data_IF_208756360660
#
_entry.id   IF_208756360660
#
_cell.length_a   1.000
_cell.length_b   1.000
_cell.length_c   1.000
_cell.angle_alpha   90.00
_cell.angle_beta   90.00
_cell.angle_gamma   90.00
#
_symmetry.space_group_name_H-M   'P 1'
#
loop_
_entity.id
_entity.type
_entity.pdbx_description
1 polymer ?
#
# COMPACT_ATOMS: atom_id res chain seq x y z
N UNK A 1 15.67 -14.90 15.38
CA UNK A 1 14.53 -13.60 15.65
C UNK A 1 13.45 -14.29 14.65
N UNK A 2 12.26 -14.30 15.68
CA UNK A 2 11.06 -14.93 15.37
C UNK A 2 10.32 -13.86 14.64
N UNK A 3 10.24 -14.21 13.05
CA UNK A 3 9.29 -12.90 12.33
C UNK A 3 7.83 -13.18 12.07
N UNK A 4 7.11 -12.07 12.34
CA UNK A 4 5.82 -11.49 12.54
C UNK A 4 4.76 -11.43 11.72
N UNK A 5 3.95 -11.68 12.08
CA UNK A 5 2.74 -12.00 10.99
C UNK A 5 2.30 -10.44 10.48
N UNK A 6 2.85 -9.16 11.51
CA UNK A 6 2.58 -7.88 11.11
C UNK A 6 3.65 -7.63 10.07
N UNK A 7 4.86 -8.22 10.18
CA UNK A 7 6.25 -7.85 9.50
C UNK A 7 5.88 -7.78 8.17
N UNK A 8 4.94 -9.29 7.69
CA UNK A 8 4.33 -10.27 6.48
C UNK A 8 3.28 -9.47 5.89
N UNK A 9 2.75 -8.59 6.48
CA UNK A 9 1.46 -8.03 6.01
C UNK A 9 1.42 -6.44 5.62
N UNK A 10 2.54 -5.90 6.05
CA UNK A 10 3.42 -4.78 6.12
C UNK A 10 4.16 -4.86 4.50
N UNK A 11 5.47 -6.19 4.68
CA UNK A 11 5.31 -5.92 3.54
C UNK A 11 4.92 -6.14 2.16
N UNK A 12 3.43 -6.86 2.81
CA UNK A 12 2.43 -7.08 1.04
C UNK A 12 2.10 -6.10 0.78
N UNK A 13 1.38 -5.09 1.80
CA UNK A 13 0.96 -3.93 1.66
C UNK A 13 1.96 -3.07 1.14
N UNK A 14 2.83 -2.95 1.47
CA UNK A 14 3.46 -2.09 -0.01
C UNK A 14 4.13 -2.09 -1.11
N UNK A 15 4.04 -4.28 -1.09
CA UNK A 15 4.10 -4.39 -2.60
C UNK A 15 2.85 -4.07 -3.24
N UNK A 16 1.86 -4.41 -2.89
CA UNK A 16 0.39 -4.62 -3.34
C UNK A 16 0.29 -2.93 -3.69
N UNK A 17 0.71 -2.03 -2.93
CA UNK A 17 -0.07 -0.88 -3.52
C UNK A 17 0.98 -0.25 -4.59
N UNK A 18 2.11 -0.52 -4.90
CA UNK A 18 3.00 -0.67 -6.10
C UNK A 18 3.02 -1.06 -7.00
N UNK A 19 2.60 -2.56 -7.08
CA UNK A 19 2.10 -3.20 -8.39
C UNK A 19 1.08 -3.10 -8.19
N UNK A 20 -0.01 -2.42 -7.77
CA UNK A 20 -1.41 -1.50 -8.66
C UNK A 20 -1.28 -0.78 -9.12
N UNK A 21 -0.50 0.04 -8.61
CA UNK A 21 -0.13 1.87 -9.46
C UNK A 21 0.54 0.92 -10.35
N UNK A 22 1.40 0.08 -10.66
CA UNK A 22 2.09 0.65 -11.78
C UNK A 22 0.62 -0.10 -12.91
N UNK A 23 0.02 -1.48 -12.49
CA UNK A 23 -0.77 -1.69 -13.49
C UNK A 23 -1.92 -0.91 -14.14
N UNK A 24 -1.87 0.73 -13.06
CA UNK A 24 -2.70 1.53 -13.78
C UNK A 24 -2.36 2.34 -14.62
N UNK A 25 -1.12 2.86 -14.76
CA UNK A 25 0.33 2.99 -15.54
C UNK A 25 0.55 2.40 -16.79
N UNK A 26 -0.18 1.40 -17.44
CA UNK A 26 0.63 0.30 -18.19
C UNK A 26 0.66 1.15 -19.22
N UNK A 27 0.61 2.10 -19.89
CA UNK A 27 0.96 2.58 -21.06
C UNK A 27 1.79 3.92 -21.40
N UNK A 28 2.62 4.11 -19.90
CA UNK A 28 3.39 5.09 -19.69
C UNK A 28 4.80 5.00 -20.34
N UNK A 29 5.45 5.79 -21.14
CA UNK A 29 6.35 5.61 -21.80
C UNK A 29 7.83 5.52 -20.94
N UNK A 30 7.58 5.16 -20.08
CA UNK A 30 8.55 5.73 -18.72
C UNK A 30 10.02 4.81 -19.18
N UNK A 31 10.05 3.82 -20.15
CA UNK A 31 11.87 3.30 -20.03
C UNK A 31 11.41 1.69 -19.32
N UNK A 32 12.20 1.00 -19.70
CA UNK A 32 12.78 -0.42 -18.96
C UNK A 32 13.38 0.03 -17.41
N UNK A 33 14.18 0.88 -17.35
CA UNK A 33 15.28 1.22 -16.19
C UNK A 33 13.78 1.34 -15.43
N UNK A 34 12.33 2.38 -15.77
CA UNK A 34 11.82 2.60 -14.45
C UNK A 34 11.30 1.75 -13.93
N UNK A 35 10.49 0.60 -14.84
CA UNK A 35 9.89 -0.40 -14.36
C UNK A 35 10.74 -1.40 -13.83
N UNK A 36 12.01 -1.79 -13.71
CA UNK A 36 13.21 -1.96 -13.20
C UNK A 36 13.20 -1.73 -11.56
N UNK A 37 13.43 -0.47 -11.64
CA UNK A 37 13.53 0.37 -10.50
C UNK A 37 12.03 0.06 -9.44
N UNK A 38 11.14 0.38 -9.95
CA UNK A 38 9.83 0.26 -9.30
C UNK A 38 9.42 -1.24 -9.24
N UNK A 39 9.52 -2.41 -10.07
CA UNK A 39 9.65 -3.60 -10.09
C UNK A 39 10.38 -4.35 -9.07
N UNK A 40 11.94 -3.77 -8.58
CA UNK A 40 12.73 -4.32 -7.52
C UNK A 40 12.28 -3.55 -6.94
N UNK A 41 11.47 -2.60 -5.95
CA UNK A 41 10.85 -1.60 -5.04
C UNK A 41 9.42 -2.82 -4.25
N UNK A 42 9.45 -3.34 -5.62
CA UNK A 42 7.77 -3.88 -5.31
C UNK A 42 8.16 -5.30 -4.20
N UNK A 43 8.77 -6.16 -5.54
CA UNK A 43 9.04 -7.37 -5.57
C UNK A 43 9.84 -7.95 -4.78
N UNK A 44 10.39 -6.43 -3.84
CA UNK A 44 12.18 -7.12 -2.59
C UNK A 44 10.90 -7.20 -1.53
N UNK A 45 9.85 -6.61 -0.90
CA UNK A 45 9.05 -6.91 0.12
C UNK A 45 8.12 -8.50 -0.12
N UNK A 46 7.55 -8.23 -1.39
CA UNK A 46 6.84 -9.20 -2.33
C UNK A 46 7.62 -10.57 -1.55
N UNK A 47 9.31 -11.08 -2.01
CA UNK A 47 9.54 -11.85 -1.82
C UNK A 47 10.07 -12.02 -0.39
N UNK A 48 10.31 -10.92 0.88
CA UNK A 48 10.54 -11.46 1.85
C UNK A 48 9.02 -11.68 2.47
N UNK A 49 8.01 -11.45 2.10
CA UNK A 49 6.62 -11.77 2.40
C UNK A 49 6.60 -13.44 2.38
N UNK A 50 7.26 -13.71 1.36
CA UNK A 50 7.13 -15.28 1.00
C UNK A 50 7.91 -16.28 1.67
N UNK A 51 8.78 -15.55 1.46
CA UNK A 51 10.25 -16.15 1.89
C UNK A 51 10.64 -16.00 3.86
N UNK A 52 10.54 -15.05 4.07
CA UNK A 52 10.68 -14.84 5.84
C UNK A 52 9.79 -15.31 6.57
N UNK A 53 8.67 -15.91 6.49
CA UNK A 53 7.37 -16.88 7.05
C UNK A 53 8.08 -18.22 6.79
N UNK A 54 8.57 -18.60 5.99
CA UNK A 54 8.86 -19.76 5.15
C UNK A 54 10.06 -20.47 5.95
N UNK A 55 11.11 -19.27 6.47
CA UNK A 55 12.39 -19.51 6.84
C UNK A 55 12.25 -19.29 8.92
N UNK A 56 11.55 -18.28 9.08
CA UNK A 56 11.47 -18.05 10.43
C UNK A 56 10.22 -17.76 11.04
N UNK A 57 9.04 -18.27 10.27
CA UNK A 57 7.86 -18.76 11.11
C UNK A 57 7.45 -19.33 11.63
N UNK A 58 6.42 -19.85 12.88
CA UNK A 58 6.29 -20.94 13.39
C UNK A 58 5.35 -21.54 13.06
N UNK A 59 4.67 -20.83 11.60
CA UNK A 59 4.14 -21.46 10.86
C UNK A 59 4.24 -23.05 9.82
N UNK A 60 3.36 -23.83 9.31
CA UNK A 60 4.25 -25.18 8.69
C UNK A 60 4.63 -23.94 7.16
N UNK A 61 5.58 -24.52 6.42
CA UNK A 61 6.10 -24.42 4.85
C UNK A 61 5.21 -24.76 3.90
N UNK A 62 3.99 -23.80 4.48
CA UNK A 62 2.65 -24.30 3.11
C UNK A 62 1.45 -23.79 3.44
N UNK A 63 1.85 -22.07 4.23
CA UNK A 63 1.06 -21.38 4.46
C UNK A 63 0.30 -20.84 3.25
N UNK A 64 -1.03 -20.98 3.05
CA UNK A 64 -1.47 -20.17 1.53
C UNK A 64 -1.35 -18.72 1.27
N UNK A 65 -0.78 -18.41 1.95
CA UNK A 65 -0.25 -16.72 2.26
C UNK A 65 1.09 -16.73 1.56
N UNK A 66 2.02 -17.30 2.28
CA UNK A 66 3.43 -17.54 1.27
C UNK A 66 3.12 -18.15 0.47
N UNK A 67 2.44 -19.48 -0.03
CA UNK A 67 2.04 -19.42 -1.50
C UNK A 67 1.42 -18.66 -3.02
N UNK A 68 0.52 -17.72 -2.34
CA UNK A 68 0.21 -16.62 -2.88
C UNK A 68 1.60 -15.63 -3.29
N UNK A 69 2.00 -15.20 -2.39
CA UNK A 69 3.40 -14.08 -2.16
C UNK A 69 4.12 -14.86 -3.23
N UNK A 70 4.31 -16.17 -2.87
CA UNK A 70 5.22 -16.41 -3.93
C UNK A 70 5.03 -16.82 -5.62
N UNK A 71 3.65 -17.22 -5.38
CA UNK A 71 3.25 -17.22 -7.25
C UNK A 71 2.69 -15.58 -7.47
N UNK A 72 2.89 -14.81 -6.49
CA UNK A 72 3.26 -13.23 -7.50
C UNK A 72 4.12 -12.50 -7.85
N UNK A 73 5.60 -13.15 -6.89
CA UNK A 73 7.28 -13.06 -7.08
C UNK A 73 7.20 -13.80 -8.49
N UNK A 74 6.66 -14.83 -8.68
CA UNK A 74 7.15 -15.25 -10.17
C UNK A 74 7.16 -14.51 -11.48
N UNK A 75 6.10 -13.29 -11.16
CA UNK A 75 5.87 -12.31 -12.49
C UNK A 75 7.10 -11.54 -12.13
N UNK A 76 8.37 -11.33 -11.54
CA UNK A 76 9.31 -10.53 -11.60
C UNK A 76 9.92 -10.40 -12.02
N UNK A 77 10.32 -11.74 -13.43
CA UNK A 77 11.18 -11.41 -14.56
C UNK A 77 10.55 -10.96 -16.03
N UNK A 78 9.43 -11.14 -16.03
CA UNK A 78 8.10 -10.66 -16.89
C UNK A 78 8.28 -9.15 -16.70
N UNK A 79 8.00 -8.18 -15.38
CA UNK A 79 7.76 -7.07 -15.18
C UNK A 79 9.32 -6.15 -15.62
N UNK A 80 10.45 -6.78 -15.49
CA UNK A 80 12.02 -6.25 -15.54
C UNK A 80 12.45 -6.14 -16.56
N UNK A 81 11.99 -7.21 -17.50
CA UNK A 81 12.13 -7.09 -18.57
C UNK A 81 11.60 -6.26 -19.95
N UNK A 82 12.70 -6.41 -21.46
CA UNK A 82 12.06 -5.72 -22.10
C UNK A 82 11.06 -5.97 -22.56
N UNK A 83 9.82 -6.19 -22.66
CA UNK A 83 8.65 -6.68 -22.92
C UNK A 83 7.81 -5.91 -23.16
N UNK A 84 6.80 -6.25 -23.96
CA UNK A 84 5.55 -5.37 -24.62
C UNK A 84 4.83 -5.05 -23.49
N UNK A 85 4.19 -3.90 -23.84
CA UNK A 85 3.56 -3.39 -22.31
C UNK A 85 2.00 -4.01 -21.70
N UNK A 86 1.87 -4.75 -23.06
CA UNK A 86 0.59 -5.82 -22.76
C UNK A 86 0.94 -7.17 -21.88
N UNK A 87 1.90 -7.99 -22.64
CA UNK A 87 2.84 -8.85 -21.56
C UNK A 87 3.17 -8.31 -20.34
N UNK A 88 3.70 -6.88 -19.47
CA UNK A 88 4.15 -6.26 -18.49
C UNK A 88 2.88 -6.12 -17.60
N UNK A 89 1.32 -5.60 -18.36
CA UNK A 89 0.55 -5.53 -17.52
C UNK A 89 -0.10 -6.56 -17.17
N UNK A 90 -0.11 -7.50 -18.19
CA UNK A 90 -0.68 -9.43 -17.56
C UNK A 90 -0.05 -9.80 -16.23
N UNK A 91 1.35 -9.84 -16.16
CA UNK A 91 2.02 -9.87 -15.29
C UNK A 91 2.14 -9.13 -13.89
N UNK A 92 1.85 -7.63 -14.09
CA UNK A 92 1.98 -6.65 -13.10
C UNK A 92 0.16 -6.99 -12.40
N UNK A 93 -0.50 -7.14 -13.26
CA UNK A 93 -2.14 -7.92 -12.79
C UNK A 93 -2.28 -9.44 -11.72
N UNK A 94 -1.47 -10.04 -12.87
CA UNK A 94 -1.33 -11.29 -11.74
C UNK A 94 -0.58 -11.36 -10.80
N UNK A 95 0.37 -10.73 -10.56
CA UNK A 95 1.16 -10.16 -9.13
C UNK A 95 0.41 -9.45 -7.95
N UNK A 96 -0.54 -8.65 -8.88
CA UNK A 96 -1.20 -7.70 -7.58
C UNK A 96 -2.53 -8.45 -7.08
N UNK A 97 -2.89 -9.59 -8.40
CA UNK A 97 -4.28 -10.56 -7.50
C UNK A 97 -3.68 -11.37 -6.46
N UNK A 98 -2.59 -12.20 -6.92
CA UNK A 98 -1.63 -12.84 -6.77
C UNK A 98 -0.89 -12.26 -4.56
N UNK A 99 -0.99 -10.96 -4.91
CA UNK A 99 -0.42 -10.47 -3.44
C UNK A 99 -1.53 -10.20 -2.52
N UNK A 100 -2.95 -9.57 -3.02
CA UNK A 100 -3.78 -9.51 -2.78
C UNK A 100 -4.41 -10.84 -2.31
N UNK A 101 -4.39 -11.55 -2.72
CA UNK A 101 -4.79 -12.52 -1.94
C UNK A 101 -4.16 -13.31 -0.78
N UNK A 102 -2.91 -13.03 -1.00
CA UNK A 102 -2.00 -13.43 -0.17
C UNK A 102 -1.96 -12.38 1.05
N UNK A 103 -2.49 -11.09 1.26
CA UNK A 103 -3.14 -10.29 1.60
C UNK A 103 -4.67 -10.68 2.86
N UNK A 104 -5.45 -11.13 1.66
CA UNK A 104 -6.63 -11.66 2.74
C UNK A 104 -6.31 -12.85 3.53
N UNK A 105 -5.60 -13.52 2.59
CA UNK A 105 -5.42 -14.98 3.91
C UNK A 105 -4.06 -14.47 5.12
N UNK A 106 -3.33 -13.73 5.21
CA UNK A 106 -3.13 -13.28 6.32
C UNK A 106 -3.63 -12.17 7.19
N UNK A 107 -4.71 -11.35 6.64
CA UNK A 107 -5.72 -11.09 7.84
C UNK A 107 -6.48 -11.61 8.28
N UNK A 108 -6.91 -12.69 7.94
CA UNK A 108 -8.05 -14.18 8.16
C UNK A 108 -6.97 -14.56 9.48
N UNK A 109 -5.91 -14.86 10.06
CA UNK A 109 -5.31 -15.12 10.88
C UNK A 109 -5.36 -13.77 12.15
N UNK A 110 -5.66 -12.62 11.65
CA UNK A 110 -6.11 -11.89 12.95
C UNK A 110 -7.01 -11.91 14.07
N UNK A 111 -6.90 -11.60 15.06
CA UNK A 111 -7.57 -12.54 16.60
C UNK A 111 -9.19 -12.09 16.21
N UNK A 112 -9.06 -10.94 16.02
CA UNK A 112 -10.93 -9.74 16.00
C UNK A 112 -11.61 -10.14 14.49
N UNK A 113 -10.96 -10.69 13.35
CA UNK A 113 -11.15 -10.81 12.59
C UNK A 113 -12.30 -12.07 12.34
N UNK A 114 -13.43 -11.94 12.81
CA UNK A 114 -14.49 -13.30 12.91
C UNK A 114 -15.60 -13.08 12.03
N UNK A 115 -15.54 -13.69 11.41
CA UNK A 115 -17.20 -14.00 10.42
C UNK A 115 -16.46 -13.28 8.86
N UNK A 116 -17.06 -13.53 7.93
CA UNK A 116 -16.95 -13.00 6.49
C UNK A 116 -17.00 -11.38 6.28
N UNK A 117 -18.19 -10.89 7.19
CA UNK A 117 -18.07 -9.32 7.03
C UNK A 117 -16.62 -8.76 7.28
N UNK A 118 -16.10 -9.26 8.43
CA UNK A 118 -14.89 -8.93 9.00
C UNK A 118 -13.38 -9.09 8.49
N UNK A 119 -13.81 -10.02 7.46
CA UNK A 119 -12.53 -10.32 6.70
C UNK A 119 -12.68 -9.84 5.57
N UNK A 120 -13.37 -9.23 4.84
CA UNK A 120 -13.74 -8.39 3.55
C UNK A 120 -13.17 -6.62 4.15
N UNK A 121 -14.01 -6.38 5.25
CA UNK A 121 -13.41 -5.02 5.67
C UNK A 121 -12.10 -4.79 5.85
N UNK A 122 -11.20 -6.15 6.97
CA UNK A 122 -10.04 -5.57 7.16
C UNK A 122 -9.26 -5.94 6.14
N UNK A 123 -9.72 -6.76 5.07
CA UNK A 123 -8.92 -7.08 3.38
C UNK A 123 -8.92 -5.38 3.25
N UNK A 124 -10.16 -5.01 3.11
CA UNK A 124 -10.03 -4.24 1.91
C UNK A 124 -9.35 -2.61 3.04
N UNK A 125 -9.69 -2.69 4.30
CA UNK A 125 -8.61 -1.77 5.33
C UNK A 125 -7.02 -1.88 4.98
N UNK A 126 -6.41 -3.04 4.64
CA UNK A 126 -5.25 -3.66 4.34
C UNK A 126 -4.49 -2.87 3.27
N UNK A 127 -5.45 -3.66 1.92
CA UNK A 127 -5.24 -3.49 0.77
C UNK A 127 -4.97 -1.16 0.31
N UNK A 128 -6.69 -1.13 0.71
CA UNK A 128 -6.31 0.58 0.75
C UNK A 128 -5.15 1.47 1.48
N UNK A 129 -4.72 0.86 2.86
CA UNK A 129 -3.30 1.56 3.18
C UNK A 129 -2.28 1.13 2.14
N UNK A 130 -1.77 0.09 2.32
CA UNK A 130 -1.22 -0.31 1.20
C UNK A 130 -0.78 0.12 -0.22
N UNK A 131 -2.27 0.60 -1.03
CA UNK A 131 -2.15 1.01 -1.94
C UNK A 131 -2.31 2.79 -2.17
N UNK A 132 -2.16 3.03 -0.82
CA UNK A 132 -2.18 4.63 -0.35
C UNK A 132 -0.66 4.41 -0.59
N UNK A 133 0.02 4.23 0.15
CA UNK A 133 1.40 3.94 0.06
C UNK A 133 2.08 3.82 -1.13
N UNK A 134 1.75 2.96 -1.64
CA UNK A 134 2.45 2.26 -3.05
C UNK A 134 2.15 3.27 -4.34
N UNK A 135 0.98 4.24 -4.31
CA UNK A 135 0.96 4.87 -5.06
C UNK A 135 1.23 6.54 -4.79
N UNK A 136 1.00 6.94 -3.79
CA UNK A 136 1.93 8.10 -3.33
C UNK A 136 3.50 7.79 -3.47
N UNK A 137 3.78 6.78 -3.25
CA UNK A 137 5.83 6.87 -3.40
C UNK A 137 5.69 6.42 -4.73
N UNK A 138 5.05 6.11 -6.02
CA UNK A 138 5.05 6.02 -7.16
C UNK A 138 4.83 6.98 -7.96
N UNK A 139 3.67 7.93 -7.34
CA UNK A 139 3.88 9.53 -8.12
C UNK A 139 4.97 10.51 -7.93
N UNK A 140 5.87 10.19 -6.16
CA UNK A 140 6.85 10.68 -5.84
C UNK A 140 8.04 10.09 -6.94
N UNK A 141 8.06 8.71 -7.38
CA UNK A 141 9.52 8.26 -8.21
C UNK A 141 9.07 9.06 -9.93
N UNK A 142 7.76 8.65 -10.03
CA UNK A 142 7.30 9.06 -11.59
C UNK A 142 8.04 10.77 -11.67
N UNK A 143 7.25 11.68 -10.33
CA UNK A 143 7.33 12.76 -10.41
C UNK A 143 8.41 13.29 -10.44
N UNK A 144 9.08 12.51 -9.96
CA UNK A 144 11.39 12.85 -10.17
C UNK A 144 11.86 12.62 -11.57
N UNK A 145 10.89 11.38 -12.07
CA UNK A 145 11.65 10.96 -13.82
C UNK A 145 11.20 12.15 -14.31
N UNK A 146 10.43 13.11 -14.58
CA UNK A 146 9.83 14.67 -14.91
C UNK A 146 11.38 15.37 -15.20
N UNK A 147 11.85 15.72 -13.93
CA UNK A 147 12.96 16.48 -13.79
C UNK A 147 14.52 15.70 -14.61
N UNK A 148 14.40 14.60 -15.21
CA UNK A 148 15.66 13.89 -15.68
C UNK A 148 14.88 13.30 -17.10
N UNK A 149 14.02 13.56 -17.07
CA UNK A 149 13.07 12.94 -18.57
C UNK A 149 12.29 14.42 -19.33
N UNK A 150 12.53 14.82 -19.97
CA UNK A 150 11.90 16.31 -20.12
C UNK A 150 10.44 16.20 -20.68
N UNK A 151 10.06 15.01 -21.39
CA UNK A 151 9.04 14.86 -22.44
C UNK A 151 8.03 14.12 -22.48
N UNK A 152 7.77 13.37 -20.54
CA UNK A 152 6.75 12.08 -20.01
C UNK A 152 5.36 13.55 -20.24
N UNK A 153 3.92 13.26 -20.67
CA UNK A 153 3.14 14.08 -20.50
C UNK A 153 2.16 13.75 -19.25
N UNK A 154 2.76 15.38 -18.67
CA UNK A 154 1.55 15.33 -17.24
C UNK A 154 0.46 14.74 -16.69
N UNK A 155 -0.33 14.35 -18.24
CA UNK A 155 -1.44 13.24 -17.38
C UNK A 155 -1.09 12.21 -17.02
N UNK A 156 0.12 11.91 -16.99
CA UNK A 156 0.29 10.68 -16.20
C UNK A 156 0.33 10.96 -14.68
N UNK A 157 0.92 12.07 -13.92
CA UNK A 157 0.99 12.31 -13.00
C UNK A 157 0.07 12.80 -12.04
N UNK A 158 -1.25 13.76 -12.76
CA UNK A 158 -2.12 14.23 -12.90
C UNK A 158 -3.09 12.99 -12.51
N UNK A 159 -2.97 11.65 -12.99
CA UNK A 159 -3.54 10.23 -13.07
C UNK A 159 -3.22 9.98 -11.44
N UNK A 160 -2.35 9.52 -11.40
CA UNK A 160 -1.90 9.13 -9.97
C UNK A 160 -2.21 10.06 -9.07
N UNK A 161 -1.92 11.22 -8.80
CA UNK A 161 -2.81 12.05 -7.81
C UNK A 161 -3.54 11.64 -7.79
N UNK A 162 -4.99 11.63 -8.62
CA UNK A 162 -5.76 11.17 -8.59
C UNK A 162 -6.22 9.72 -8.11
N UNK A 163 -5.85 9.13 -8.37
CA UNK A 163 -5.61 7.44 -7.89
C UNK A 163 -5.80 7.84 -6.26
N UNK A 164 -4.41 8.33 -5.81
CA UNK A 164 -3.56 8.79 -4.61
C UNK A 164 -5.32 9.13 -4.11
N UNK A 165 -5.70 10.14 -4.08
CA UNK A 165 -6.76 10.53 -3.48
C UNK A 165 -8.03 10.03 -3.43
N UNK A 166 -8.39 9.32 -4.33
CA UNK A 166 -9.52 8.09 -4.11
C UNK A 166 -8.78 6.88 -3.05
N UNK A 167 -8.05 6.34 -3.24
CA UNK A 167 -6.96 5.80 -2.46
C UNK A 167 -7.52 5.75 -1.21
N UNK A 168 -6.65 7.22 -0.48
CA UNK A 168 -6.86 8.10 0.69
C UNK A 168 -8.44 8.30 1.40
N UNK A 169 -9.20 8.97 0.40
CA UNK A 169 -10.76 8.35 1.00
C UNK A 169 -10.89 7.21 0.76
N UNK A 170 -10.74 6.11 0.08
CA UNK A 170 -11.41 4.61 0.70
C UNK A 170 -10.79 4.13 1.51
N UNK A 171 -9.68 4.32 2.21
CA UNK A 171 -8.52 3.82 3.27
C UNK A 171 -9.44 4.60 4.38
N UNK A 172 -9.56 5.87 4.49
CA UNK A 172 -10.23 6.76 5.75
C UNK A 172 -11.75 6.33 5.73
N UNK A 173 -12.41 5.53 4.60
CA UNK A 173 -13.77 5.26 4.68
C UNK A 173 -13.73 4.08 5.21
N UNK A 174 -12.83 3.03 5.08
CA UNK A 174 -12.37 1.53 5.70
C UNK A 174 -11.86 1.83 7.42
N UNK A 175 -11.17 2.70 7.74
CA UNK A 175 -10.78 2.46 8.84
C UNK A 175 -12.42 3.32 9.71
N UNK A 176 -12.70 4.36 9.45
CA UNK A 176 -14.15 4.79 9.88
C UNK A 176 -14.84 3.79 10.14
N UNK A 177 -15.24 2.76 8.97
CA UNK A 177 -16.48 1.37 8.86
C UNK A 177 -15.52 0.66 10.39
N UNK A 178 -14.33 0.55 10.49
CA UNK A 178 -13.59 -0.70 10.98
C UNK A 178 -13.84 -0.23 12.38
N UNK A 179 -13.59 1.19 12.96
CA UNK A 179 -14.16 1.65 14.04
C UNK A 179 -15.45 1.31 14.32
N UNK A 180 -16.51 1.70 13.23
CA UNK A 180 -17.71 1.91 13.87
C UNK A 180 -17.98 -0.28 13.82
N UNK A 181 -17.58 -0.67 13.33
CA UNK A 181 -18.10 -2.33 13.20
C UNK A 181 -17.67 -3.57 14.38
N UNK A 182 -16.59 -2.64 14.65
CA UNK A 182 -15.43 -3.55 16.42
C UNK A 182 -15.56 -2.37 17.16
N UNK A 183 -17.13 -1.46 17.29
CA UNK A 183 -16.81 -0.18 18.54
C UNK A 183 -16.71 -0.91 19.34
N UNK A 184 -17.50 -2.41 20.35
CA UNK A 184 -17.73 -2.85 21.55
C UNK A 184 -16.24 -3.64 21.68
N UNK A 185 -15.48 -4.35 20.37
CA UNK A 185 -13.82 -4.73 20.82
C UNK A 185 -13.45 -3.54 21.17
N UNK A 186 -13.06 -2.92 20.17
CA UNK A 186 -12.40 -1.43 20.85
C UNK A 186 -12.59 -0.64 22.29
N UNK A 187 -13.92 -0.59 23.26
CA UNK A 187 -14.20 -0.39 24.23
C UNK A 187 -13.92 -1.04 25.27
N UNK A 188 -13.69 -2.62 24.54
CA UNK A 188 -13.64 -3.62 26.30
C UNK A 188 -11.87 -3.57 25.84
N UNK A 189 -10.93 -3.64 24.69
CA UNK A 189 -9.77 -3.60 24.71
C UNK A 189 -8.77 -3.03 26.50
N UNK A 190 -7.87 -4.05 26.65
CA UNK A 190 -6.97 -3.41 27.03
C UNK A 190 -6.75 -2.14 27.51
N UNK A 191 -6.17 -1.45 26.34
CA UNK A 191 -6.35 0.07 26.47
C UNK A 191 -7.43 0.18 25.20
N UNK A 192 -8.49 1.07 26.02
CA UNK A 192 -9.72 1.49 24.54
C UNK A 192 -8.85 2.48 23.60
N UNK A 193 -9.54 2.20 22.55
CA UNK A 193 -9.43 3.18 21.54
C UNK A 193 -9.70 4.41 21.76
N UNK A 194 -10.79 4.77 22.30
CA UNK A 194 -11.13 6.04 22.50
C UNK A 194 -10.72 6.60 23.95
N UNK A 195 -9.25 6.09 24.68
CA UNK A 195 -8.80 6.65 25.56
C UNK A 195 -7.81 7.51 24.89
N UNK A 196 -6.87 8.41 25.54
CA UNK A 196 -6.03 9.39 25.31
C UNK A 196 -4.81 9.01 24.32
N UNK A 197 -4.75 7.84 24.85
CA UNK A 197 -3.74 7.05 24.26
C UNK A 197 -3.97 6.63 22.61
N UNK A 198 -4.88 5.80 22.67
CA UNK A 198 -5.78 5.24 21.55
C UNK A 198 -6.26 6.18 20.39
N UNK A 199 -6.59 7.57 20.90
CA UNK A 199 -7.05 8.65 19.77
C UNK A 199 -5.96 8.73 19.62
N UNK A 200 -4.49 9.18 20.53
CA UNK A 200 -3.35 9.96 19.95
C UNK A 200 -2.63 9.26 18.75
N UNK A 201 -3.17 7.77 18.34
CA UNK A 201 -2.42 6.68 17.32
C UNK A 201 -3.55 6.91 16.48
N UNK A 202 -4.25 6.70 16.95
CA UNK A 202 -5.75 6.74 15.90
C UNK A 202 -5.61 8.22 15.02
N UNK A 203 -5.37 9.70 15.46
CA UNK A 203 -5.35 10.45 15.03
C UNK A 203 -3.94 10.92 14.39
N UNK A 204 -3.06 10.50 14.63
CA UNK A 204 -1.90 9.83 14.11
C UNK A 204 -2.02 9.56 12.71
N UNK A 205 -2.82 8.32 13.00
CA UNK A 205 -3.11 7.72 11.50
C UNK A 205 -3.90 8.63 10.48
N UNK A 206 -5.38 9.40 11.01
CA UNK A 206 -6.15 9.69 10.38
C UNK A 206 -5.21 11.34 9.91
N UNK A 207 -4.83 12.07 10.67
CA UNK A 207 -3.99 13.37 10.60
C UNK A 207 -2.84 13.32 9.76
N UNK A 208 -2.22 12.43 10.43
CA UNK A 208 -0.40 12.02 9.43
C UNK A 208 -1.11 11.48 8.37
N UNK A 209 -1.54 10.35 8.43
CA UNK A 209 -1.47 9.42 7.57
C UNK A 209 -2.26 9.41 6.13
N UNK A 210 -3.39 10.00 6.53
CA UNK A 210 -4.48 10.46 5.25
C UNK A 210 -4.69 12.33 5.04
N UNK A 211 -5.28 12.60 6.07
CA UNK A 211 -5.60 14.20 5.99
C UNK A 211 -4.46 14.96 5.63
N UNK A 212 -3.57 14.89 6.46
CA UNK A 212 -2.35 16.37 5.83
C UNK A 212 -1.92 15.42 4.19
N UNK A 213 -1.70 14.19 3.67
CA UNK A 213 -1.56 13.77 2.54
C UNK A 213 -2.49 14.04 1.56
N UNK A 214 -3.86 14.19 2.16
CA UNK A 214 -5.11 14.35 1.26
C UNK A 214 -4.94 15.85 1.06
N UNK A 215 -4.04 16.87 1.73
CA UNK A 215 -4.45 18.19 1.73
C UNK A 215 -3.26 18.53 0.71
N UNK A 216 -1.91 17.95 0.39
CA UNK A 216 -0.60 18.01 -0.26
C UNK A 216 -1.21 17.34 -1.37
N UNK A 217 -1.94 16.46 -2.09
CA UNK A 217 -2.78 15.88 -2.98
C UNK A 217 -3.43 17.14 -3.78
N UNK A 218 -3.96 17.64 -2.74
CA UNK A 218 -5.16 18.86 -3.55
C UNK A 218 -4.03 20.13 -4.08
N UNK A 219 -2.93 20.17 -2.96
CA UNK A 219 -1.94 21.32 -3.27
C UNK A 219 -1.17 21.12 -4.60
N UNK A 220 -0.61 19.63 -4.81
CA UNK A 220 0.17 19.22 -5.95
C UNK A 220 -0.56 19.29 -7.24
N UNK A 221 -2.12 19.04 -7.49
CA UNK A 221 -3.28 18.86 -8.03
C UNK A 221 -3.51 20.77 -8.65
N UNK A 222 -3.19 21.55 -7.63
CA UNK A 222 -2.95 22.74 -8.12
C UNK A 222 -1.59 23.59 -8.85
N UNK A 223 -0.84 22.97 -8.41
CA UNK A 223 0.83 22.89 -9.05
C UNK A 223 0.65 22.07 -10.07
N UNK A 224 -0.10 20.83 -10.41
CA UNK A 224 -0.28 20.36 -11.78
C UNK A 224 -0.74 21.00 -13.03
N UNK A 225 -2.29 21.89 -12.31
CA UNK A 225 -2.70 22.41 -13.24
C UNK A 225 -1.94 24.02 -13.60
N UNK A 226 -1.30 24.62 -13.28
CA UNK A 226 0.32 25.29 -13.93
C UNK A 226 1.36 24.35 -14.32
N UNK A 227 0.97 23.06 -14.48
CA UNK A 227 2.39 22.81 -15.12
C UNK A 227 3.76 22.40 -14.63
N UNK A 228 3.92 23.22 -12.95
CA UNK A 228 4.75 23.38 -12.33
C UNK A 228 5.06 21.82 -11.51
N UNK A 229 5.66 21.23 -12.35
CA UNK A 229 6.53 20.10 -11.98
C UNK A 229 7.28 19.47 -10.71
N UNK A 230 7.94 20.75 -10.73
CA UNK A 230 8.88 20.97 -10.10
C UNK A 230 8.38 21.08 -8.39
N UNK A 231 7.66 22.14 -8.27
CA UNK A 231 6.54 22.15 -7.23
C UNK A 231 6.06 20.65 -6.91
N UNK A 232 4.93 20.58 -7.55
CA UNK A 232 4.36 19.12 -7.26
C UNK A 232 5.33 17.97 -6.73
N UNK A 233 6.39 17.99 -6.90
CA UNK A 233 7.35 16.73 -6.67
C UNK A 233 7.65 16.62 -5.37
N UNK A 234 7.94 18.48 -4.72
CA UNK A 234 8.77 18.71 -3.44
C UNK A 234 6.98 18.42 -2.68
N UNK A 235 5.90 18.47 -2.91
CA UNK A 235 4.49 18.51 -2.38
C UNK A 235 4.34 17.05 -2.55
N UNK A 236 4.68 15.99 -3.31
CA UNK A 236 4.72 14.24 -3.40
C UNK A 236 5.94 13.88 -2.38
N UNK A 237 7.07 14.08 -2.64
CA UNK A 237 8.13 14.27 -1.77
C UNK A 237 7.53 13.46 -0.14
N UNK A 238 7.47 14.69 0.17
CA UNK A 238 6.29 15.30 1.99
C UNK A 238 5.32 14.09 2.65
N UNK A 239 4.56 14.36 0.84
CA UNK A 239 3.10 13.09 1.43
C UNK A 239 3.71 11.58 1.33
N UNK A 240 4.74 11.09 0.62
CA UNK A 240 5.30 10.29 1.01
C UNK A 240 5.85 9.63 2.44
N UNK A 241 6.71 10.46 3.00
CA UNK A 241 6.75 10.27 4.21
C UNK A 241 5.95 10.13 5.03
N UNK A 242 4.58 11.50 5.28
CA UNK A 242 3.70 11.54 6.18
C UNK A 242 2.49 9.91 5.87
N UNK A 243 2.37 9.39 4.99
CA UNK A 243 2.02 8.06 4.33
C UNK A 243 2.88 6.64 5.10
N UNK A 244 3.78 6.80 5.16
CA UNK A 244 4.78 5.87 5.36
C UNK A 244 4.58 5.62 6.94
N UNK A 245 4.63 7.70 7.95
CA UNK A 245 4.42 7.13 9.07
C UNK A 245 2.80 6.09 9.40
N UNK A 246 2.05 7.07 8.71
CA UNK A 246 0.63 6.81 8.59
C UNK A 246 0.69 4.74 8.44
N UNK A 247 1.05 4.28 8.04
CA UNK A 247 1.24 3.10 7.40
C UNK A 247 1.55 2.27 8.61
N UNK A 248 2.69 2.60 9.09
CA UNK A 248 3.34 2.32 10.50
C UNK A 248 2.91 2.04 11.67
N UNK A 249 1.90 2.98 11.63
CA UNK A 249 0.73 3.19 12.51
C UNK A 249 -0.64 2.66 12.60
N UNK A 250 -0.95 2.35 11.70
CA UNK A 250 -1.58 1.21 11.21
C UNK A 250 -1.54 0.15 11.45
N UNK A 251 -0.34 -0.68 11.69
CA UNK A 251 0.07 -2.01 11.46
C UNK A 251 0.55 -1.84 13.13
N UNK A 252 0.69 -0.81 13.81
CA UNK A 252 0.66 -0.61 15.16
C UNK A 252 -0.35 -0.62 16.16
N UNK A 253 -1.25 -0.07 15.04
CA UNK A 253 -3.01 -0.29 16.02
C UNK A 253 -3.60 -1.85 15.64
N UNK A 254 -3.33 -2.08 14.54
CA UNK A 254 -3.51 -3.54 14.32
C UNK A 254 -3.04 -4.42 15.91
N UNK A 255 -1.62 -4.46 16.04
CA UNK A 255 -0.95 -4.81 17.04
C UNK A 255 -1.51 -4.92 18.39
N UNK A 256 -2.26 -3.68 18.52
CA UNK A 256 -2.84 -3.25 19.72
C UNK A 256 -4.39 -4.22 19.94
N UNK A 257 -4.85 -3.97 18.85
CA UNK A 257 -6.45 -4.01 18.37
C UNK A 257 -7.14 -5.62 18.13
N UNK A 258 -5.89 -6.11 17.32
CA UNK A 258 -6.61 -7.56 16.25
C UNK A 258 -7.34 -6.72 14.90
N UNK A 259 -7.31 -5.88 14.76
CA UNK A 259 -7.88 -5.35 13.39
C UNK A 259 -6.95 -4.25 12.75
N UNK A 260 -7.42 -4.52 11.37
CA UNK A 260 -6.74 -3.60 10.27
C UNK A 260 -7.45 -2.18 10.10
N UNK A 261 -6.63 -0.74 10.98
CA UNK A 261 -6.98 0.58 10.95
C UNK A 261 -5.77 1.34 10.13
#
# INVERSE_FOLDING_TARGET
>A
MEWSALGTQFCLELAFGVLLGLTLIPKAPLGVFFYRLMGTTAFLPLAAAAVLPALYGTSPRADGAVLAAAAGALAFPVVVAPVRARTRFRALAWATACTGVALVLTVREAPEVTGVGALVLGSLSAMATGTVAGVVGLAMVVGHWYLTVPQLPISFLRRLNRIAVVAMIASAVFVALSCVTHADALRDAATPLFSSFGLFFLSARVAVGLALPLLFAWMAAGSLAYENTRSATGILYASTVLVLIGAAVSISLQDTYGIPL
#
